data_IF_823019969890
#
_entry.id   IF_823019969890
#
_cell.length_a   1.000
_cell.length_b   1.000
_cell.length_c   1.000
_cell.angle_alpha   90.00
_cell.angle_beta   90.00
_cell.angle_gamma   90.00
#
_symmetry.space_group_name_H-M   'P 1'
#
loop_
_entity.id
_entity.type
_entity.pdbx_description
1 polymer ?
#
# COMPACT_ATOMS: atom_id res chain seq x y z
N UNK A 1 16.71 -4.97 12.13
CA UNK A 1 15.62 -4.90 12.76
C UNK A 1 15.00 -5.46 14.15
N UNK A 2 15.15 -7.44 13.39
CA UNK A 2 14.61 -8.55 14.17
C UNK A 2 15.62 -8.80 15.21
N UNK A 3 16.86 -8.76 14.89
CA UNK A 3 17.95 -8.65 15.65
C UNK A 3 18.67 -7.41 16.66
N UNK A 4 17.95 -6.46 16.17
CA UNK A 4 18.00 -5.32 16.93
C UNK A 4 17.15 -4.73 18.06
N UNK A 5 15.37 -5.60 17.87
CA UNK A 5 14.56 -5.94 18.86
C UNK A 5 14.44 -6.97 20.00
N UNK A 6 15.35 -7.76 19.96
CA UNK A 6 15.52 -9.16 20.53
C UNK A 6 13.82 -9.88 20.13
N UNK A 7 13.54 -10.07 18.78
CA UNK A 7 12.08 -10.29 18.51
C UNK A 7 12.55 -11.69 18.00
N UNK A 8 11.78 -13.14 18.94
CA UNK A 8 11.85 -14.64 18.47
C UNK A 8 10.81 -15.08 18.42
N UNK A 9 9.94 -14.35 17.95
CA UNK A 9 8.66 -15.24 17.70
C UNK A 9 8.50 -15.15 15.90
N UNK A 10 9.34 -15.59 15.19
CA UNK A 10 9.13 -15.60 14.14
C UNK A 10 8.93 -16.78 13.17
N UNK A 11 8.23 -17.56 12.51
CA UNK A 11 8.57 -18.74 11.70
C UNK A 11 8.67 -18.46 10.30
N UNK A 12 9.36 -18.79 9.51
CA UNK A 12 9.54 -19.02 8.34
C UNK A 12 8.79 -20.12 7.35
N UNK A 13 8.17 -19.54 6.82
CA UNK A 13 7.47 -20.95 5.90
C UNK A 13 7.90 -20.67 4.48
N UNK A 14 8.93 -22.01 3.68
CA UNK A 14 9.41 -21.74 2.73
C UNK A 14 8.84 -22.76 1.77
N UNK A 15 8.79 -22.09 0.63
CA UNK A 15 7.31 -22.69 -0.37
C UNK A 15 8.48 -22.98 -1.65
N UNK A 16 9.01 -24.11 -2.36
CA UNK A 16 9.69 -25.36 -3.31
C UNK A 16 8.44 -24.77 -4.74
N UNK A 17 7.87 -24.16 -5.16
CA UNK A 17 6.98 -23.59 -6.11
C UNK A 17 7.55 -22.08 -6.76
N UNK A 18 7.08 -21.48 -7.91
CA UNK A 18 6.69 -20.01 -8.42
C UNK A 18 5.97 -19.76 -7.73
N UNK A 19 6.53 -18.00 -7.57
CA UNK A 19 5.74 -17.36 -6.72
C UNK A 19 4.21 -17.06 -7.12
N UNK A 20 3.37 -17.23 -5.92
CA UNK A 20 1.82 -17.14 -6.03
C UNK A 20 1.61 -16.81 -4.76
N UNK A 21 1.18 -15.15 -4.53
CA UNK A 21 0.83 -14.27 -3.26
C UNK A 21 -0.07 -14.77 -2.70
N UNK A 22 -1.09 -15.07 -3.55
CA UNK A 22 -2.60 -15.73 -2.63
C UNK A 22 -2.20 -17.09 -2.42
N UNK A 23 -1.09 -17.97 -2.65
CA UNK A 23 -0.70 -19.20 -2.61
C UNK A 23 -0.15 -18.97 -1.06
N UNK A 24 1.25 -18.40 -1.27
CA UNK A 24 2.05 -17.69 0.10
C UNK A 24 1.07 -17.51 1.40
N UNK A 25 0.26 -16.76 1.02
CA UNK A 25 -0.67 -15.94 1.94
C UNK A 25 -1.62 -17.37 2.84
N UNK A 26 -1.51 -18.28 1.75
CA UNK A 26 -3.31 -19.43 2.31
C UNK A 26 -2.33 -20.49 3.00
N UNK A 27 -1.10 -20.65 2.57
CA UNK A 27 -0.19 -21.68 3.47
C UNK A 27 0.06 -20.63 4.97
N UNK A 28 0.48 -19.67 4.45
CA UNK A 28 0.61 -18.74 5.83
C UNK A 28 -0.48 -18.91 7.03
N UNK A 29 -1.44 -18.63 6.42
CA UNK A 29 -2.17 -19.26 7.69
C UNK A 29 -2.74 -20.23 8.07
N UNK A 30 -2.71 -21.20 7.38
CA UNK A 30 -3.09 -22.69 7.51
C UNK A 30 -1.63 -23.17 8.36
N UNK A 31 -0.16 -23.08 8.30
CA UNK A 31 0.54 -22.90 8.86
C UNK A 31 0.48 -23.10 10.16
N UNK A 32 -0.22 -22.07 10.88
CA UNK A 32 -0.68 -21.74 12.36
C UNK A 32 -1.90 -22.57 13.08
N UNK A 33 -0.93 -23.82 14.05
CA UNK A 33 -1.42 -24.77 14.48
C UNK A 33 -1.96 -24.84 15.65
N UNK A 34 -2.22 -22.87 16.86
CA UNK A 34 -2.39 -23.10 17.89
C UNK A 34 -3.41 -22.92 18.34
N UNK A 35 -4.63 -22.80 17.45
CA UNK A 35 -5.92 -22.63 17.41
C UNK A 35 -6.20 -21.27 17.08
N UNK A 36 -7.31 -20.59 17.47
CA UNK A 36 -8.17 -19.50 16.75
C UNK A 36 -7.09 -18.17 16.91
N UNK A 37 -7.11 -17.33 15.73
CA UNK A 37 -6.25 -16.32 15.86
C UNK A 37 -6.96 -14.90 15.09
N UNK A 38 -6.52 -14.18 15.48
CA UNK A 38 -6.59 -13.14 14.30
C UNK A 38 -5.42 -12.55 13.90
N UNK A 39 -5.81 -12.93 12.04
CA UNK A 39 -4.90 -12.94 11.35
C UNK A 39 -4.56 -11.25 10.83
N UNK A 40 -3.60 -10.78 10.52
CA UNK A 40 -3.39 -9.39 9.76
C UNK A 40 -2.62 -9.89 8.60
N UNK A 41 -3.05 -9.81 7.13
CA UNK A 41 -2.20 -10.04 5.87
C UNK A 41 -1.63 -9.40 5.96
N UNK A 42 -0.18 -8.88 5.15
CA UNK A 42 -0.13 -7.19 4.61
C UNK A 42 1.06 -8.01 3.65
N UNK A 43 1.90 -6.79 3.08
CA UNK A 43 2.55 -6.63 1.96
C UNK A 43 3.68 -6.67 2.88
N UNK A 44 5.42 -7.07 2.50
CA UNK A 44 6.42 -6.24 2.97
C UNK A 44 6.97 -5.56 2.89
N UNK A 45 6.24 -4.83 2.39
CA UNK A 45 6.83 -3.10 1.80
C UNK A 45 5.63 -2.23 2.71
N UNK A 46 5.08 -2.64 3.43
CA UNK A 46 4.01 -2.52 4.56
C UNK A 46 4.47 -1.40 5.66
N UNK A 47 4.55 -0.33 6.38
CA UNK A 47 4.85 0.41 7.64
C UNK A 47 3.13 0.56 8.03
N UNK A 48 3.05 -0.02 9.16
CA UNK A 48 1.87 0.06 10.34
C UNK A 48 2.19 0.79 11.66
N UNK A 49 1.20 1.12 12.15
CA UNK A 49 1.11 1.62 13.51
C UNK A 49 0.73 0.44 14.51
N UNK A 50 0.07 0.62 16.00
CA UNK A 50 -0.04 -0.49 16.57
C UNK A 50 -1.78 -0.16 16.60
N UNK A 51 -2.14 1.54 16.43
CA UNK A 51 -3.65 1.38 16.29
C UNK A 51 -4.09 0.71 15.48
N UNK A 52 -3.62 0.39 14.44
CA UNK A 52 -4.13 -0.84 13.16
C UNK A 52 -4.56 -1.63 13.86
N UNK A 53 -3.27 -2.24 14.19
CA UNK A 53 -3.91 -3.65 15.16
C UNK A 53 -4.95 -3.58 15.95
N UNK A 54 -5.10 -2.42 17.13
CA UNK A 54 -6.08 -2.53 17.34
C UNK A 54 -7.55 -1.98 17.21
N UNK A 55 -7.37 -1.13 15.96
CA UNK A 55 -8.66 -0.99 14.62
C UNK A 55 -8.68 -2.60 14.54
N UNK A 56 -8.20 -3.64 14.21
CA UNK A 56 -8.30 -4.65 13.72
C UNK A 56 -9.08 -5.38 14.65
N UNK A 57 -8.59 -5.56 15.93
CA UNK A 57 -9.31 -6.21 17.27
C UNK A 57 -10.40 -5.90 17.69
N UNK A 58 -11.09 -4.17 17.15
CA UNK A 58 -12.23 -4.01 17.78
C UNK A 58 -13.22 -3.80 16.97
N UNK A 59 -13.33 -4.59 15.65
CA UNK A 59 -13.95 -4.36 14.41
C UNK A 59 -14.07 -5.91 14.35
N UNK A 60 -13.17 -6.71 14.11
CA UNK A 60 -13.04 -8.18 13.75
C UNK A 60 -13.65 -9.31 14.72
N UNK A 61 -14.55 -9.71 14.22
CA UNK A 61 -15.34 -10.50 15.55
C UNK A 61 -15.67 -11.95 14.51
N UNK A 62 -15.61 -13.01 15.37
CA UNK A 62 -15.31 -14.00 14.67
C UNK A 62 -16.64 -14.67 14.00
N UNK A 63 -17.04 -15.14 13.29
CA UNK A 63 -17.84 -15.66 12.76
C UNK A 63 -19.40 -14.35 11.97
N UNK A 64 -18.85 -13.04 12.35
CA UNK A 64 -19.95 -12.01 12.20
C UNK A 64 -18.90 -11.04 11.34
N UNK A 65 -17.60 -10.53 11.35
CA UNK A 65 -17.47 -9.46 10.72
C UNK A 65 -15.90 -9.85 10.45
N UNK A 66 -15.29 -9.23 9.18
CA UNK A 66 -14.06 -9.46 8.60
C UNK A 66 -13.76 -7.67 8.59
N UNK A 67 -12.18 -7.26 8.62
CA UNK A 67 -12.14 -5.83 8.74
C UNK A 67 -11.25 -6.09 7.24
N UNK A 68 -11.15 -5.03 6.67
CA UNK A 68 -10.27 -4.62 5.13
C UNK A 68 -9.99 -2.94 5.34
N UNK A 69 -8.86 -3.00 6.35
CA UNK A 69 -8.41 -1.78 6.60
C UNK A 69 -7.92 -1.13 5.12
N UNK A 70 -8.40 0.49 4.70
CA UNK A 70 -8.35 0.83 3.65
C UNK A 70 -6.70 1.66 3.82
N UNK A 71 -5.63 1.41 3.35
CA UNK A 71 -4.03 1.56 3.37
C UNK A 71 -4.47 3.09 2.53
N UNK A 72 -3.29 4.21 2.75
CA UNK A 72 -2.51 5.05 2.26
C UNK A 72 -1.52 4.87 1.87
N UNK A 73 -1.95 5.19 0.23
CA UNK A 73 -0.54 5.51 -0.43
C UNK A 73 -0.11 6.67 -0.83
N UNK A 74 1.47 6.59 0.09
CA UNK A 74 1.76 7.64 0.14
C UNK A 74 3.00 8.10 -1.02
N UNK A 75 2.27 9.35 -1.65
CA UNK A 75 3.25 10.11 -2.68
C UNK A 75 4.38 10.74 -1.96
N UNK A 76 4.53 10.72 -0.87
CA UNK A 76 5.83 11.54 0.19
C UNK A 76 7.11 10.77 -0.35
N UNK A 77 7.05 9.87 -0.62
CA UNK A 77 8.08 8.97 -1.15
C UNK A 77 8.51 9.59 -2.41
N UNK A 78 7.74 9.47 -3.40
CA UNK A 78 8.40 10.32 -4.58
C UNK A 78 9.16 11.27 -4.61
N UNK A 79 8.46 12.55 -3.74
CA UNK A 79 8.66 13.92 -3.47
C UNK A 79 10.18 14.12 -2.70
N UNK A 80 10.18 12.89 -2.04
CA UNK A 80 11.23 12.91 -0.62
C UNK A 80 12.46 12.28 -1.87
N UNK A 81 12.76 11.27 -2.47
CA UNK A 81 13.36 10.41 -3.36
C UNK A 81 13.70 10.90 -4.54
N UNK A 82 12.78 12.23 -5.08
CA UNK A 82 12.64 13.23 -5.98
C UNK A 82 13.33 14.66 -5.55
N UNK A 83 13.36 14.79 -3.98
CA UNK A 83 14.63 15.61 -3.21
C UNK A 83 15.63 15.30 -3.19
N UNK A 84 15.94 14.62 -2.69
CA UNK A 84 17.37 13.43 -2.84
C UNK A 84 17.82 13.33 -3.38
N UNK A 85 17.46 13.09 -4.95
CA UNK A 85 18.08 12.99 -6.21
C UNK A 85 18.02 14.51 -6.92
N UNK A 86 17.58 15.59 -6.02
CA UNK A 86 17.82 16.96 -6.26
C UNK A 86 18.90 17.68 -5.38
N UNK A 87 19.35 17.23 -4.24
CA UNK A 87 20.47 17.63 -3.27
C UNK A 87 21.54 17.13 -4.02
N UNK A 88 22.59 17.90 -4.03
CA UNK A 88 23.92 17.29 -4.46
C UNK A 88 24.59 17.65 -3.05
N UNK A 89 24.72 15.78 -2.54
CA UNK A 89 25.28 15.21 -1.85
C UNK A 89 26.14 14.01 -2.19
N UNK A 90 27.43 13.79 -1.88
CA UNK A 90 28.82 12.89 -2.20
C UNK A 90 27.52 10.98 -2.06
N UNK A 91 27.84 9.96 -3.11
CA UNK A 91 27.07 8.72 -2.70
C UNK A 91 27.37 8.22 -1.93
N UNK A 92 27.94 8.34 -1.03
CA UNK A 92 28.87 7.75 0.02
C UNK A 92 28.44 7.74 1.32
N UNK A 93 27.30 8.90 1.68
CA UNK A 93 26.86 9.63 2.76
C UNK A 93 25.26 9.16 3.00
N UNK A 94 24.58 8.32 2.39
CA UNK A 94 23.35 7.91 2.00
C UNK A 94 23.49 6.59 3.55
N UNK A 95 22.58 6.82 3.72
CA UNK A 95 22.53 5.54 5.11
C UNK A 95 21.54 4.88 3.84
N UNK A 96 21.95 3.19 3.98
CA UNK A 96 20.51 2.35 3.57
C UNK A 96 19.49 2.46 3.85
N UNK A 97 18.12 2.71 2.66
CA UNK A 97 17.31 2.31 2.45
C UNK A 97 16.61 2.25 4.14
N UNK A 98 16.65 0.57 4.38
CA UNK A 98 16.65 0.06 5.20
C UNK A 98 17.02 0.58 6.79
N UNK A 99 17.59 1.85 7.01
CA UNK A 99 17.67 2.45 7.92
C UNK A 99 17.25 3.81 8.21
N UNK A 100 15.76 3.81 7.13
CA UNK A 100 15.27 5.19 7.38
C UNK A 100 14.02 4.82 8.39
N UNK A 101 14.56 5.15 10.06
CA UNK A 101 13.20 4.98 10.63
C UNK A 101 12.17 6.12 10.28
N UNK A 102 11.14 5.43 9.77
CA UNK A 102 10.02 6.42 9.58
C UNK A 102 9.61 7.79 10.45
N UNK A 103 10.46 8.82 10.35
CA UNK A 103 10.55 9.96 11.04
C UNK A 103 9.14 10.26 11.36
N UNK A 104 9.04 10.39 12.40
CA UNK A 104 7.48 10.81 13.43
C UNK A 104 6.77 12.13 12.64
N UNK A 105 7.35 13.02 12.03
CA UNK A 105 7.87 13.98 10.76
C UNK A 105 7.18 13.65 9.78
N UNK A 106 7.13 12.87 9.04
CA UNK A 106 6.19 11.90 7.93
C UNK A 106 5.16 11.90 8.31
N UNK A 107 4.62 11.14 9.34
CA UNK A 107 2.89 10.83 9.83
C UNK A 107 3.01 11.86 10.36
N UNK A 108 3.13 13.39 10.59
CA UNK A 108 2.49 14.86 10.61
C UNK A 108 2.35 15.52 8.74
N UNK A 109 3.21 14.69 8.15
CA UNK A 109 2.94 15.05 6.96
C UNK A 109 1.73 14.71 5.97
N UNK A 110 1.37 13.62 6.30
CA UNK A 110 0.46 12.66 5.53
C UNK A 110 -0.54 13.22 5.86
N UNK A 111 -1.04 14.22 6.84
CA UNK A 111 -2.70 14.35 6.75
C UNK A 111 -2.63 15.86 5.84
N UNK A 112 -1.65 16.32 4.62
CA UNK A 112 -2.15 17.22 4.21
C UNK A 112 -2.26 16.90 2.91
N UNK A 113 -3.00 17.48 2.22
CA UNK A 113 -3.69 17.04 0.93
C UNK A 113 -2.69 16.34 -0.11
N UNK A 114 -1.65 17.08 -0.22
CA UNK A 114 -0.30 16.92 -0.96
C UNK A 114 1.02 16.01 -0.57
N UNK A 115 0.43 15.14 0.69
CA UNK A 115 1.53 14.37 1.00
C UNK A 115 1.25 12.70 0.52
N UNK A 116 -0.27 12.34 0.14
CA UNK A 116 -0.53 11.24 0.39
C UNK A 116 -2.10 10.85 -0.32
N UNK A 117 -2.49 9.95 -0.87
CA UNK A 117 -3.87 9.42 -1.05
C UNK A 117 -4.57 8.12 -0.23
N UNK A 118 -6.07 8.53 -0.12
CA UNK A 118 -6.25 6.96 0.26
C UNK A 118 -6.77 6.33 -0.95
N UNK A 119 -6.29 4.28 -0.63
CA UNK A 119 -6.29 3.62 -2.19
C UNK A 119 -7.71 3.49 -1.75
N UNK A 120 -8.75 3.73 -3.26
CA UNK A 120 -9.80 3.42 -2.92
C UNK A 120 -9.65 1.63 -3.47
N UNK A 121 -8.84 1.06 -4.03
CA UNK A 121 -9.25 0.07 -4.83
C UNK A 121 -7.73 -0.53 -4.20
N UNK A 122 -7.79 -1.68 -3.37
CA UNK A 122 -6.74 -2.11 -2.68
C UNK A 122 -7.42 -3.19 -1.59
N UNK A 123 -7.33 -4.63 -1.70
CA UNK A 123 -7.91 -5.35 -0.70
C UNK A 123 -6.76 -6.76 -0.64
N UNK A 124 -5.38 -6.31 -0.10
CA UNK A 124 -4.56 -7.25 -0.34
C UNK A 124 -4.12 -7.33 1.38
N UNK A 125 -4.61 -5.64 2.22
CA UNK A 125 -4.26 -5.69 3.65
C UNK A 125 -5.56 -5.84 4.24
N UNK A 126 -5.89 -7.27 4.99
CA UNK A 126 -6.87 -7.66 5.77
C UNK A 126 -6.87 -7.81 7.22
N UNK A 127 -7.46 -8.01 7.91
CA UNK A 127 -7.78 -8.34 9.71
C UNK A 127 -8.92 -9.19 9.45
N UNK A 128 -8.92 -10.49 9.85
CA UNK A 128 -9.48 -11.50 9.77
C UNK A 128 -9.40 -12.97 10.47
N UNK A 129 -10.54 -13.45 10.84
CA UNK A 129 -10.39 -15.02 11.85
C UNK A 129 -10.06 -15.64 11.28
N UNK A 130 -9.04 -16.72 11.10
CA UNK A 130 -8.48 -17.78 10.41
C UNK A 130 -9.39 -18.68 10.35
N UNK A 131 -10.52 -19.00 11.51
CA UNK A 131 -11.48 -19.71 11.07
C UNK A 131 -12.84 -19.61 10.30
N UNK A 132 -12.59 -18.00 9.95
CA UNK A 132 -13.50 -17.02 9.17
C UNK A 132 -12.94 -17.14 7.67
N UNK A 133 -11.64 -17.29 7.37
CA UNK A 133 -10.91 -17.34 5.96
C UNK A 133 -10.86 -18.56 5.73
N UNK A 134 -10.70 -19.78 6.69
CA UNK A 134 -10.91 -20.98 6.14
C UNK A 134 -12.57 -21.39 5.74
N UNK A 135 -13.20 -21.17 6.94
CA UNK A 135 -14.81 -21.01 6.05
C UNK A 135 -14.99 -20.82 4.69
N UNK A 136 -14.65 -19.50 4.74
CA UNK A 136 -14.84 -19.40 2.82
C UNK A 136 -13.63 -19.20 1.99
N UNK A 137 -13.10 -20.44 2.24
CA UNK A 137 -12.48 -21.09 1.45
C UNK A 137 -10.90 -20.46 0.92
N UNK A 138 -10.62 -19.55 1.71
CA UNK A 138 -9.65 -19.10 1.40
C UNK A 138 -8.75 -17.99 0.27
N UNK A 139 -7.54 -17.76 -0.30
CA UNK A 139 -7.32 -17.31 -2.06
C UNK A 139 -7.64 -18.56 -2.58
N UNK A 140 -7.63 -17.44 -3.61
CA UNK A 140 -8.21 -18.72 -4.74
C UNK A 140 -6.28 -19.04 -5.83
N UNK A 141 -6.08 -20.15 -5.33
CA UNK A 141 -4.99 -20.67 -5.69
C UNK A 141 -4.46 -20.94 -7.07
N UNK A 142 -5.48 -21.14 -8.23
CA UNK A 142 -5.17 -20.97 -9.72
C UNK A 142 -4.77 -19.87 -10.28
N UNK A 143 -4.97 -18.41 -9.23
CA UNK A 143 -4.51 -17.44 -9.86
C UNK A 143 -2.66 -17.21 -9.64
N UNK A 144 -2.28 -17.49 -11.14
CA UNK A 144 -0.61 -17.24 -10.99
C UNK A 144 -0.48 -16.17 -10.67
N UNK A 145 1.12 -16.05 -10.26
CA UNK A 145 1.86 -15.15 -9.73
C UNK A 145 1.13 -13.77 -8.70
N UNK A 146 0.88 -12.73 -9.21
CA UNK A 146 0.37 -11.55 -8.43
C UNK A 146 -1.04 -10.90 -9.07
N UNK A 147 -2.00 -10.38 -8.35
CA UNK A 147 -3.19 -9.70 -8.35
C UNK A 147 -4.62 -10.55 -8.80
N UNK A 148 -5.44 -10.10 -8.87
CA UNK A 148 -6.78 -10.35 -8.38
C UNK A 148 -7.37 -11.45 -7.57
N UNK A 149 -6.30 -11.78 -6.57
CA UNK A 149 -6.28 -12.97 -5.59
C UNK A 149 -7.01 -12.03 -4.05
N UNK A 150 -6.83 -10.98 -3.95
CA UNK A 150 -7.32 -9.76 -3.10
C UNK A 150 -9.16 -9.58 -3.38
N UNK A 151 -9.19 -9.40 -4.38
CA UNK A 151 -10.34 -9.12 -5.11
C UNK A 151 -11.52 -10.43 -5.15
N UNK A 152 -10.83 -11.58 -5.12
CA UNK A 152 -11.30 -12.87 -5.34
C UNK A 152 -12.03 -13.45 -3.99
N UNK A 153 -11.04 -13.10 -2.97
CA UNK A 153 -11.00 -13.21 -1.73
C UNK A 153 -12.00 -12.15 -1.03
N UNK A 154 -12.00 -10.86 -1.42
CA UNK A 154 -13.31 -10.23 -1.20
C UNK A 154 -14.44 -10.71 -1.49
N UNK A 155 -15.16 -10.94 -2.86
CA UNK A 155 -15.67 -11.03 -3.49
C UNK A 155 -16.45 -12.11 -2.68
N UNK A 156 -15.44 -13.23 -2.69
CA UNK A 156 -16.29 -14.37 -1.66
C UNK A 156 -16.96 -14.07 0.13
N UNK A 157 -15.96 -12.98 0.02
CA UNK A 157 -16.85 -12.42 1.87
C UNK A 157 -18.26 -11.99 1.55
N UNK A 158 -18.19 -10.99 0.59
CA UNK A 158 -19.41 -10.32 0.56
C UNK A 158 -20.55 -11.50 -0.07
N UNK A 159 -20.07 -12.82 -0.55
CA UNK A 159 -21.43 -13.69 -0.80
C UNK A 159 -21.59 -14.63 0.58
N UNK A 160 -20.83 -14.47 1.34
CA UNK A 160 -20.91 -15.19 2.49
C UNK A 160 -21.64 -14.11 3.57
N UNK A 161 -21.91 -15.11 5.10
CA UNK A 161 -22.64 -14.60 5.91
C UNK A 161 -22.09 -13.11 6.56
N UNK A 162 -20.71 -12.94 6.18
CA UNK A 162 -19.90 -11.78 6.81
C UNK A 162 -19.87 -10.77 6.60
N UNK A 163 -19.56 -9.84 7.55
CA UNK A 163 -19.78 -8.27 7.61
C UNK A 163 -18.62 -8.19 7.05
N UNK A 164 -18.02 -7.11 5.90
CA UNK A 164 -17.02 -6.17 5.31
C UNK A 164 -16.79 -4.81 5.97
N UNK A 165 -16.26 -4.72 6.51
CA UNK A 165 -15.95 -3.39 7.16
C UNK A 165 -14.52 -2.99 6.64
N UNK A 166 -14.82 -1.68 5.49
CA UNK A 166 -13.42 -0.99 5.02
C UNK A 166 -13.33 0.34 5.59
N UNK A 167 -12.79 0.52 6.10
CA UNK A 167 -11.93 2.04 7.05
C UNK A 167 -10.35 2.54 6.88
N UNK A 168 -10.73 3.81 6.30
CA UNK A 168 -9.24 4.39 6.02
C UNK A 168 -8.30 4.53 7.77
N UNK A 169 -7.21 3.76 7.62
CA UNK A 169 -6.47 3.71 9.08
C UNK A 169 -5.25 4.51 8.68
N UNK A 170 -4.83 5.88 9.12
CA UNK A 170 -4.32 6.55 9.38
C UNK A 170 -2.36 6.18 9.55
N UNK A 171 -2.58 5.43 10.30
CA UNK A 171 -1.45 4.26 10.88
C UNK A 171 -1.04 3.18 9.89
N UNK A 172 -1.88 3.10 8.49
CA UNK A 172 -1.29 2.07 7.39
C UNK A 172 -0.46 2.55 6.29
N UNK A 173 0.88 1.86 6.14
CA UNK A 173 1.29 2.62 4.43
C UNK A 173 1.62 2.12 4.09
N UNK A 174 1.44 2.07 2.50
CA UNK A 174 2.31 1.15 1.38
C UNK A 174 3.75 1.99 1.16
N UNK A 175 4.75 1.31 1.20
CA UNK A 175 6.00 1.78 0.33
C UNK A 175 5.95 2.11 -1.31
N UNK A 176 5.79 3.70 -1.47
CA UNK A 176 6.10 3.57 -2.67
C UNK A 176 7.08 2.61 -3.42
N UNK A 177 6.64 1.72 -4.72
CA UNK A 177 7.90 1.28 -5.16
C UNK A 177 7.44 1.10 -7.11
N UNK A 178 8.26 1.03 -7.98
CA UNK A 178 7.62 1.34 -9.28
C UNK A 178 6.87 -0.20 -9.83
N UNK A 179 5.53 -0.23 -10.20
CA UNK A 179 4.67 -1.04 -10.41
C UNK A 179 5.10 -1.48 -12.11
N UNK A 180 5.74 -2.60 -12.13
CA UNK A 180 6.39 -3.12 -13.39
C UNK A 180 5.16 -4.10 -14.11
N UNK A 181 4.37 -3.87 -14.91
CA UNK A 181 3.24 -4.93 -15.56
C UNK A 181 4.24 -5.66 -16.78
N UNK A 182 4.25 -6.72 -16.35
CA UNK A 182 5.42 -7.56 -17.10
C UNK A 182 4.43 -7.88 -18.61
N UNK A 183 5.32 -8.14 -19.91
CA UNK A 183 4.60 -8.12 -20.49
C UNK A 183 3.85 -10.10 -21.13
N UNK A 184 4.28 -10.77 -20.26
CA UNK A 184 3.90 -12.20 -19.60
C UNK A 184 2.40 -12.43 -19.46
N UNK A 185 1.88 -11.29 -18.74
CA UNK A 185 0.71 -11.33 -18.11
C UNK A 185 -0.52 -11.54 -19.11
N UNK A 186 -1.29 -12.16 -18.80
CA UNK A 186 -2.81 -12.25 -19.31
C UNK A 186 -3.12 -11.06 -19.71
N UNK A 187 -4.29 -10.67 -20.98
CA UNK A 187 -4.47 -9.35 -21.25
C UNK A 187 -5.55 -8.74 -20.43
N UNK A 188 -6.35 -9.35 -19.31
CA UNK A 188 -6.94 -9.25 -18.29
C UNK A 188 -5.99 -8.82 -16.98
N UNK A 189 -5.08 -9.32 -17.02
CA UNK A 189 -3.99 -9.64 -15.59
C UNK A 189 -3.75 -7.83 -15.79
N UNK A 190 -2.84 -7.78 -17.28
CA UNK A 190 -2.21 -6.53 -17.67
C UNK A 190 -3.18 -5.05 -17.55
N UNK A 191 -4.47 -5.53 -17.72
CA UNK A 191 -5.19 -5.03 -17.57
C UNK A 191 -5.84 -3.98 -16.70
N UNK A 192 -6.03 -5.30 -15.30
CA UNK A 192 -5.80 -4.57 -13.57
C UNK A 192 -4.71 -4.39 -13.30
N UNK A 193 -3.41 -4.78 -14.16
CA UNK A 193 -1.87 -3.91 -13.73
C UNK A 193 -1.79 -2.60 -14.07
N UNK A 194 -2.32 -2.05 -15.27
CA UNK A 194 -2.09 -0.97 -15.95
C UNK A 194 -2.90 -0.07 -15.46
N UNK A 195 -3.84 -0.74 -15.29
CA UNK A 195 -5.49 0.51 -13.85
C UNK A 195 -5.38 0.82 -12.97
N UNK A 196 -4.43 -0.22 -12.07
CA UNK A 196 -4.27 -0.14 -10.54
C UNK A 196 -2.62 0.68 -11.07
N UNK A 197 -2.12 0.90 -11.30
CA UNK A 197 -1.04 1.59 -11.79
C UNK A 197 -1.27 2.71 -11.77
N UNK A 198 -2.27 3.09 -13.18
CA UNK A 198 -2.85 4.59 -13.10
C UNK A 198 -3.28 5.35 -12.22
N UNK A 199 -4.12 4.49 -11.36
CA UNK A 199 -5.01 5.00 -10.03
C UNK A 199 -3.73 4.89 -8.60
N UNK A 200 -2.78 5.22 -8.81
CA UNK A 200 -2.05 4.68 -7.76
C UNK A 200 -0.65 5.67 -7.77
N UNK A 201 -0.24 5.69 -9.24
CA UNK A 201 0.95 7.13 -9.13
C UNK A 201 0.63 7.98 -8.52
N UNK A 202 -0.34 8.96 -8.48
CA UNK A 202 -0.34 10.06 -7.57
C UNK A 202 -1.88 10.51 -7.64
N UNK A 203 -2.30 11.80 -6.68
CA UNK A 203 -3.52 11.87 -6.24
C UNK A 203 -4.23 12.66 -8.06
N UNK A 204 -5.42 12.58 -7.89
CA UNK A 204 -6.17 13.37 -9.06
C UNK A 204 -5.67 14.64 -8.99
N UNK A 205 -5.47 15.65 -8.03
CA UNK A 205 -4.96 16.98 -8.34
C UNK A 205 -3.57 17.16 -8.73
N UNK A 206 -2.92 16.37 -8.03
CA UNK A 206 -1.32 15.87 -8.53
C UNK A 206 -0.74 15.39 -10.12
N UNK A 207 -1.44 14.65 -10.54
CA UNK A 207 -1.85 14.25 -11.90
C UNK A 207 -2.61 15.37 -12.49
N UNK A 208 -3.55 16.05 -12.25
CA UNK A 208 -4.25 17.37 -12.85
C UNK A 208 -2.82 18.18 -13.02
N UNK A 209 -1.77 18.86 -12.30
CA UNK A 209 -0.73 19.20 -12.18
C UNK A 209 0.15 19.17 -12.68
N UNK A 210 0.44 17.77 -13.25
CA UNK A 210 1.63 17.56 -14.47
C UNK A 210 0.81 17.54 -15.23
N UNK A 211 -0.38 17.61 -15.75
CA UNK A 211 -1.18 17.24 -17.51
C UNK A 211 -1.02 18.63 -17.41
N UNK A 212 -1.68 19.37 -16.91
CA UNK A 212 -1.68 21.38 -16.86
C UNK A 212 -0.12 22.00 -16.60
N UNK A 213 0.77 20.96 -16.74
CA UNK A 213 2.70 21.49 -16.44
C UNK A 213 2.47 23.20 -17.35
N UNK A 214 2.43 23.00 -18.60
CA UNK A 214 3.03 23.95 -19.41
C UNK A 214 2.14 25.03 -19.80
N UNK A 215 0.43 25.29 -19.07
CA UNK A 215 -0.20 26.11 -19.27
C UNK A 215 0.09 27.10 -18.10
N UNK A 216 0.32 26.40 -16.69
CA UNK A 216 1.20 26.71 -15.51
C UNK A 216 2.19 27.20 -15.79
N UNK A 217 2.96 26.97 -16.46
CA UNK A 217 4.57 27.32 -16.46
C UNK A 217 4.33 29.19 -17.13
N UNK A 218 3.32 28.62 -18.74
CA UNK A 218 2.95 29.97 -19.77
C UNK A 218 2.34 30.68 -18.89
N UNK A 219 1.56 31.11 -17.80
CA UNK A 219 0.70 31.68 -16.96
C UNK A 219 1.46 32.33 -16.06
N UNK A 220 2.66 31.29 -15.59
CA UNK A 220 3.43 32.29 -14.38
C UNK A 220 4.56 32.42 -15.21
N UNK A 221 4.98 32.44 -16.39
CA UNK A 221 6.10 33.21 -17.21
C UNK A 221 5.19 34.49 -17.58
N UNK A 222 4.17 34.71 -18.24
CA UNK A 222 3.28 35.97 -18.86
C UNK A 222 3.10 36.81 -17.59
N UNK A 223 2.80 36.31 -15.79
CA UNK A 223 2.81 37.42 -14.71
C UNK A 223 4.21 37.99 -14.48
N UNK A 224 5.33 36.96 -14.54
CA UNK A 224 6.19 37.56 -13.93
C UNK A 224 6.71 38.34 -14.76
N UNK A 225 6.49 38.61 -16.02
CA UNK A 225 7.04 39.71 -17.30
C UNK A 225 6.09 41.21 -16.43
N UNK A 226 4.43 40.59 -16.80
CA UNK A 226 4.02 42.27 -15.96
C UNK A 226 4.43 42.56 -14.79
N UNK A 227 4.52 41.83 -13.43
CA UNK A 227 5.38 42.44 -12.61
C UNK A 227 6.63 43.21 -12.58
N UNK A 228 7.56 42.33 -13.49
CA UNK A 228 8.88 43.47 -14.11
C UNK A 228 8.73 44.57 -14.75
N UNK A 229 7.68 44.88 -15.61
CA UNK A 229 7.08 46.20 -16.08
C UNK A 229 6.29 47.35 -15.46
N UNK A 230 5.75 46.76 -14.61
CA UNK A 230 5.27 47.44 -13.04
C UNK A 230 6.08 48.22 -12.04
N UNK A 231 7.60 47.34 -12.35
CA UNK A 231 8.37 48.11 -10.78
C UNK A 231 9.39 48.72 -12.01
N UNK A 232 9.41 49.23 -12.93
CA UNK A 232 10.10 49.82 -13.71
C UNK A 232 9.29 51.25 -14.22
N UNK A 233 8.80 51.55 -14.02
CA UNK A 233 7.72 52.43 -14.40
C UNK A 233 6.94 53.58 -12.93
#
# INVERSE_FOLDING_TARGET
MARESNFHSYTLVSLNEEFNRGQGLNVGARAWDKGEVLMFSCDVDIYFSAELLNSCRLNAEPAESSVLPCSVSSQLLLYIQQLFQTLPRSPQDLPPLQSCIFPSFLLSAVHKKDSGFWREFGFGMTCQYRSDFLTIGGFDVEVKGWGGEDVHLYRKYLHGDLIVIRTPVPGLFHLWHEKRCADELTPEQYGVCIQSKAMNEASHSHLGMLVFREETETHLHKQAYRTKSEAVG
#
